data_IF_897232806058
#
_entry.id   IF_897232806058
#
_cell.length_a   1.000
_cell.length_b   1.000
_cell.length_c   1.000
_cell.angle_alpha   90.00
_cell.angle_beta   90.00
_cell.angle_gamma   90.00
#
_symmetry.space_group_name_H-M   'P 1'
#
loop_
_entity.id
_entity.type
_entity.pdbx_description
1 polymer ?
#
# COMPACT_ATOMS: atom_id res chain seq x y z
N UNK A 1 9.14 -11.00 19.08
CA UNK A 1 8.39 -10.12 18.62
C UNK A 1 8.13 -9.93 17.03
N UNK A 2 7.02 -10.26 16.57
CA UNK A 2 7.11 -9.95 15.46
C UNK A 2 6.97 -8.02 14.75
N UNK A 3 7.43 -8.23 13.45
CA UNK A 3 7.07 -6.50 13.18
C UNK A 3 5.78 -6.71 12.37
N UNK A 4 4.74 -5.95 12.88
CA UNK A 4 3.62 -5.49 11.96
C UNK A 4 3.68 -5.65 10.61
N UNK A 5 2.98 -6.27 10.12
CA UNK A 5 2.96 -6.23 8.31
C UNK A 5 2.27 -5.20 8.12
N UNK A 6 2.62 -5.19 7.41
CA UNK A 6 1.44 -3.31 6.33
C UNK A 6 1.44 -3.99 5.09
N UNK A 7 0.35 -3.59 4.31
CA UNK A 7 0.12 -3.39 2.87
C UNK A 7 1.48 -2.75 2.02
N UNK A 8 1.86 -3.71 1.32
CA UNK A 8 2.88 -3.31 0.47
C UNK A 8 2.36 -2.36 -0.37
N UNK A 9 1.18 -1.69 -0.77
CA UNK A 9 0.38 -0.85 -1.82
C UNK A 9 0.21 0.48 -0.81
N UNK A 10 -0.49 0.65 0.41
CA UNK A 10 -1.21 1.57 0.59
C UNK A 10 -0.68 1.65 2.05
N UNK A 11 0.40 0.43 2.41
CA UNK A 11 0.78 0.98 3.90
C UNK A 11 -0.05 0.51 5.05
N UNK A 12 -1.21 0.37 5.05
CA UNK A 12 -2.21 -0.12 5.66
C UNK A 12 -1.79 -1.69 6.66
N UNK A 13 -1.99 -1.28 7.93
CA UNK A 13 -1.82 -2.52 8.92
C UNK A 13 -2.78 -3.69 8.80
N UNK A 14 -1.83 -5.05 8.70
CA UNK A 14 -2.31 -6.03 8.19
C UNK A 14 -2.65 -6.78 9.47
N UNK A 15 -2.52 -6.59 10.43
CA UNK A 15 -3.29 -6.85 11.84
C UNK A 15 -4.56 -7.72 12.01
N UNK A 16 -5.31 -8.01 10.93
CA UNK A 16 -6.58 -7.94 10.79
C UNK A 16 -7.05 -8.91 9.98
N UNK A 17 -7.30 -9.95 10.04
CA UNK A 17 -7.71 -10.62 8.72
C UNK A 17 -8.74 -10.40 7.87
N UNK A 18 -9.60 -10.13 8.72
CA UNK A 18 -10.49 -9.30 7.46
C UNK A 18 -10.07 -7.77 6.61
N UNK A 19 -8.87 -7.42 6.96
CA UNK A 19 -8.04 -6.62 6.47
C UNK A 19 -7.19 -7.38 4.66
N UNK A 20 -7.16 -8.27 5.02
CA UNK A 20 -6.31 -8.64 4.13
C UNK A 20 -6.83 -8.92 2.66
N UNK A 21 -5.91 -8.55 1.64
CA UNK A 21 -5.94 -8.89 0.09
C UNK A 21 -6.48 -10.62 -0.26
N UNK A 22 -6.96 -11.39 -1.13
CA UNK A 22 -7.02 -12.32 -1.06
C UNK A 22 -5.82 -12.65 -2.39
N UNK A 23 -5.28 -13.88 -2.37
CA UNK A 23 -4.72 -14.65 -3.50
C UNK A 23 -5.86 -15.37 -4.65
N UNK A 24 -5.18 -16.11 -5.84
CA UNK A 24 -6.01 -16.57 -6.65
C UNK A 24 -7.16 -17.96 -6.09
N UNK A 25 -5.98 -18.35 -5.23
CA UNK A 25 -7.05 -19.36 -4.86
C UNK A 25 -7.67 -18.97 -3.14
N UNK A 26 -7.87 -17.99 -3.01
CA UNK A 26 -8.90 -17.80 -2.06
C UNK A 26 -7.77 -17.69 -0.51
N UNK A 27 -6.90 -18.06 -0.59
CA UNK A 27 -6.14 -17.74 0.51
C UNK A 27 -5.51 -16.26 1.25
N UNK A 28 -5.61 -15.87 2.57
CA UNK A 28 -5.43 -14.49 2.71
C UNK A 28 -4.10 -14.04 2.03
N UNK A 29 -3.67 -12.85 1.61
CA UNK A 29 -2.46 -12.05 0.74
C UNK A 29 -1.99 -11.81 2.38
N UNK A 30 -0.51 -12.24 2.24
CA UNK A 30 0.44 -11.87 3.35
C UNK A 30 1.07 -10.70 3.03
N UNK A 31 0.91 -9.46 2.23
CA UNK A 31 1.30 -8.56 1.54
C UNK A 31 0.56 -7.14 1.29
N UNK A 32 -1.11 -7.63 0.90
CA UNK A 32 -1.40 -6.75 0.51
C UNK A 32 -2.91 -6.79 0.98
N UNK A 33 -3.76 -5.51 1.24
CA UNK A 33 -4.93 -5.23 2.09
C UNK A 33 -6.37 -5.51 0.67
N UNK A 34 -7.26 -5.71 1.70
CA UNK A 34 -8.55 -6.32 1.01
C UNK A 34 -8.42 -5.19 -0.31
N UNK A 35 -8.54 -3.72 0.11
CA UNK A 35 -8.97 -2.98 -0.76
C UNK A 35 -8.18 -2.42 -1.74
N UNK A 36 -6.93 -3.16 -1.87
CA UNK A 36 -5.50 -2.85 -2.92
C UNK A 36 -5.30 -4.17 -3.44
N UNK A 37 -5.96 -5.34 -3.36
CA UNK A 37 -5.32 -6.94 -3.92
C UNK A 37 -7.00 -7.84 -3.46
N UNK A 38 -7.17 -8.26 -4.36
CA UNK A 38 -8.08 -9.63 -4.55
C UNK A 38 -7.69 -9.90 -5.84
N UNK A 39 -8.35 -11.25 -5.41
CA UNK A 39 -8.19 -12.56 -6.24
C UNK A 39 -6.87 -12.49 -7.20
N UNK A 40 -6.08 -12.38 -6.23
CA UNK A 40 -4.52 -12.49 -7.35
C UNK A 40 -3.84 -11.57 -7.81
N UNK A 41 -5.01 -10.45 -7.89
CA UNK A 41 -4.45 -9.34 -8.73
C UNK A 41 -4.65 -7.88 -7.80
N UNK A 42 -4.05 -6.66 -8.74
CA UNK A 42 -4.62 -5.83 -8.30
C UNK A 42 -6.10 -5.09 -8.44
N UNK A 43 -6.57 -4.37 -7.32
CA UNK A 43 -8.49 -4.20 -7.78
C UNK A 43 -8.08 -2.87 -8.96
N UNK A 44 -6.66 -1.97 -8.42
CA UNK A 44 -6.66 -0.73 -9.73
C UNK A 44 -5.18 -1.12 -10.04
N UNK A 45 -4.97 -1.96 -11.22
CA UNK A 45 -3.45 -2.41 -11.54
C UNK A 45 -3.18 -0.86 -11.90
N UNK A 46 -3.29 -0.09 -12.86
CA UNK A 46 -3.13 1.01 -13.28
C UNK A 46 -2.92 2.06 -12.46
N UNK A 47 -3.29 2.24 -11.09
CA UNK A 47 -2.96 3.24 -10.24
C UNK A 47 -1.30 3.68 -10.40
N UNK A 48 -1.10 5.18 -10.18
CA UNK A 48 0.14 5.07 -9.83
C UNK A 48 0.30 5.91 -9.00
N UNK A 49 1.98 5.71 -8.03
CA UNK A 49 2.28 5.94 -6.86
C UNK A 49 1.66 7.50 -6.37
N UNK A 50 1.83 8.60 -7.23
CA UNK A 50 0.86 9.89 -6.86
C UNK A 50 -0.33 9.25 -6.60
N UNK A 51 -1.29 8.70 -7.36
CA UNK A 51 -2.56 8.63 -7.00
C UNK A 51 -2.69 7.98 -5.97
N UNK A 52 -1.98 6.88 -5.49
CA UNK A 52 -1.94 6.34 -3.90
C UNK A 52 -1.54 7.27 -3.15
N UNK A 53 -0.98 8.39 -3.11
CA UNK A 53 -0.38 9.26 -1.88
C UNK A 53 -1.58 10.05 -1.89
N UNK A 54 -2.18 10.36 -2.76
CA UNK A 54 -4.19 11.02 -2.33
C UNK A 54 -4.52 10.03 -1.84
N UNK A 55 -4.80 9.18 -2.08
CA UNK A 55 -5.74 7.93 -1.96
C UNK A 55 -5.62 8.09 -0.23
N UNK A 56 -4.59 7.77 0.44
CA UNK A 56 -3.68 7.51 1.49
C UNK A 56 -4.01 9.10 2.49
N UNK A 57 -3.69 9.48 2.12
CA UNK A 57 -3.56 11.40 2.74
C UNK A 57 -4.93 11.34 2.95
N UNK A 58 -5.93 11.20 2.16
CA UNK A 58 -7.44 11.19 2.07
C UNK A 58 -8.20 10.66 2.81
N UNK A 59 -7.55 8.81 2.75
CA UNK A 59 -8.39 8.13 4.15
C UNK A 59 -7.92 8.80 5.59
N UNK A 60 -6.50 8.42 5.91
CA UNK A 60 -5.90 9.06 6.89
C UNK A 60 -6.87 10.21 7.41
N UNK A 61 -6.71 11.34 6.69
CA UNK A 61 -7.41 12.55 7.02
C UNK A 61 -8.93 11.99 7.35
N UNK A 62 -9.46 11.68 6.79
CA UNK A 62 -10.87 11.07 6.92
C UNK A 62 -11.54 10.28 8.47
N UNK A 63 -10.06 9.52 8.61
CA UNK A 63 -9.94 9.45 10.55
C UNK A 63 -9.46 10.40 11.49
N UNK A 64 -9.09 11.36 10.68
CA UNK A 64 -8.76 12.35 12.25
C UNK A 64 -7.26 12.13 12.35
N UNK A 65 -6.62 11.42 11.59
CA UNK A 65 -5.08 11.10 12.39
C UNK A 65 -4.66 11.98 12.04
N UNK A 66 -2.90 12.68 12.53
CA UNK A 66 -2.62 14.00 12.82
C UNK A 66 -1.64 13.78 11.66
N UNK A 67 -1.01 15.17 10.97
CA UNK A 67 -0.25 15.03 10.30
C UNK A 67 1.34 14.62 10.17
N UNK A 68 1.67 13.95 11.22
CA UNK A 68 3.12 13.70 11.40
C UNK A 68 2.93 11.96 10.96
N UNK A 69 1.83 11.85 11.03
CA UNK A 69 1.44 10.15 10.62
C UNK A 69 1.47 10.19 9.62
N UNK A 70 0.46 11.35 9.16
CA UNK A 70 0.26 10.78 7.25
C UNK A 70 1.59 11.32 7.04
N UNK A 71 2.38 12.29 7.54
CA UNK A 71 3.80 12.29 6.83
C UNK A 71 4.37 11.12 6.27
N UNK A 72 4.39 10.74 7.95
CA UNK A 72 5.26 9.27 8.01
C UNK A 72 4.60 8.48 6.60
N UNK A 73 3.26 8.07 6.56
CA UNK A 73 2.67 6.95 5.94
C UNK A 73 2.99 7.45 4.20
N UNK A 74 2.98 8.53 3.40
CA UNK A 74 3.25 9.27 2.60
C UNK A 74 4.34 9.00 2.33
N UNK A 75 5.62 9.24 2.89
CA UNK A 75 6.95 9.25 2.69
C UNK A 75 7.41 7.52 2.66
N UNK A 76 6.64 6.50 3.08
CA UNK A 76 7.07 5.22 3.46
C UNK A 76 6.78 4.56 2.21
N UNK A 77 5.28 5.12 1.43
CA UNK A 77 4.73 4.32 -0.29
C UNK A 77 5.72 4.00 -1.29
N UNK A 78 6.91 5.12 -1.50
CA UNK A 78 7.69 4.90 -1.78
C UNK A 78 8.67 3.90 -2.12
N UNK A 79 8.69 3.09 -1.15
CA UNK A 79 9.83 2.15 -0.77
C UNK A 79 8.86 0.59 0.12
N UNK A 80 7.32 0.68 -0.38
CA UNK A 80 6.67 -0.16 -0.21
C UNK A 80 6.91 -1.56 -1.58
N UNK A 81 6.74 -2.37 -1.56
CA UNK A 81 6.83 -3.82 -2.50
C UNK A 81 6.24 -2.87 -3.90
N UNK A 82 4.92 -2.59 -4.02
CA UNK A 82 4.57 -1.90 -5.19
C UNK A 82 4.92 -1.15 -5.89
N UNK A 83 5.79 0.13 -5.26
CA UNK A 83 6.04 0.64 -6.12
C UNK A 83 7.52 1.15 -6.21
N UNK A 84 7.77 0.02 -5.52
CA UNK A 84 9.95 0.45 -5.30
C UNK A 84 10.07 0.25 -6.49
N UNK A 85 9.36 -0.59 -7.55
CA UNK A 85 9.93 -0.88 -9.07
C UNK A 85 9.68 0.57 -9.79
N UNK A 86 8.45 0.92 -9.25
CA UNK A 86 8.33 2.21 -10.85
C UNK A 86 9.52 3.49 -10.29
N UNK A 87 9.24 3.47 -8.75
CA UNK A 87 10.61 4.74 -8.20
C UNK A 87 12.17 4.24 -8.66
N UNK A 88 12.91 2.89 -8.85
CA UNK A 88 14.10 2.72 -9.66
C UNK A 88 13.51 2.89 -10.95
N UNK A 89 13.06 2.53 -11.48
CA UNK A 89 12.55 2.64 -12.84
C UNK A 89 12.08 3.91 -13.07
N UNK A 90 12.15 4.91 -12.54
CA UNK A 90 11.73 6.28 -12.63
C UNK A 90 13.09 7.08 -12.52
N UNK A 91 14.04 6.26 -11.45
CA UNK A 91 15.24 6.80 -11.87
C UNK A 91 15.85 7.07 -12.62
N UNK A 92 16.10 5.99 -13.49
CA UNK A 92 16.87 5.20 -14.48
C UNK A 92 16.83 5.96 -15.46
N UNK A 93 16.19 6.60 -15.79
CA UNK A 93 16.07 7.47 -16.60
C UNK A 93 16.81 8.17 -16.23
N UNK A 94 17.00 7.78 -15.71
CA UNK A 94 17.73 8.17 -15.78
C UNK A 94 18.52 8.27 -15.44
N UNK A 95 18.68 7.99 -15.53
CA UNK A 95 19.27 7.83 -15.13
C UNK A 95 19.35 7.85 -15.28
#
# INVERSE_FOLDING_TARGET
MTAMKICQSCSMPLDNPALTGTEKDGSPSTEYCTYCYRDGEFINPGLTLEQMQVIVREQMEKRHLGQPLIANALNSLPGLKRWHHESIGGLQYKK
#
